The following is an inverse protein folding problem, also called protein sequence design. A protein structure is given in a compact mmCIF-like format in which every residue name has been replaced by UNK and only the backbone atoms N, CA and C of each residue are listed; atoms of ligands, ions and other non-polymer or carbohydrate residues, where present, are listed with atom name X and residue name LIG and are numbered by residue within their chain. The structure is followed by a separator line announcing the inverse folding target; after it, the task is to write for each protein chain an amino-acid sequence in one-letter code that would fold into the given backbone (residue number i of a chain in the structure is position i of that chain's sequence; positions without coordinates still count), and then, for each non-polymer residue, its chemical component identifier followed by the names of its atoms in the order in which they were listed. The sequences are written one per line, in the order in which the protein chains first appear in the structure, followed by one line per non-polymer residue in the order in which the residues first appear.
data_IF_041805583180
#
_entry.id   IF_041805583180
#
_cell.length_a   1.000
_cell.length_b   1.000
_cell.length_c   1.000
_cell.angle_alpha   90.00
_cell.angle_beta   90.00
_cell.angle_gamma   90.00
#
_symmetry.space_group_name_H-M   'P 1'
#
loop_
_entity.id
_entity.type
_entity.pdbx_description
1 polymer ?
#
# COMPACT_ATOMS: atom_id res chain seq x y z
N UNK A 1 -7.25 22.45 6.70
CA UNK A 1 -8.12 22.39 7.58
C UNK A 1 -8.41 21.44 8.22
N UNK A 2 -8.70 21.27 9.47
CA UNK A 2 -9.18 20.39 10.50
C UNK A 2 -10.24 19.12 9.77
N UNK A 3 -10.23 18.53 8.90
CA UNK A 3 -11.39 17.76 8.79
C UNK A 3 -12.14 16.90 10.01
N UNK A 4 -13.44 17.61 9.97
CA UNK A 4 -14.37 17.21 10.63
C UNK A 4 -14.55 15.72 11.06
N UNK A 5 -15.09 14.55 11.84
CA UNK A 5 -15.21 13.55 12.27
C UNK A 5 -16.59 13.62 11.34
N UNK A 6 -16.54 12.53 10.23
CA UNK A 6 -18.23 12.82 9.91
C UNK A 6 -18.91 11.54 10.92
N UNK A 7 -20.39 12.67 10.94
CA UNK A 7 -21.34 11.81 11.84
C UNK A 7 -21.32 10.75 11.80
N UNK A 8 -21.81 10.14 10.63
CA UNK A 8 -21.76 8.68 10.19
C UNK A 8 -20.59 7.55 11.20
N UNK A 9 -19.68 8.01 11.46
CA UNK A 9 -18.15 7.44 12.39
C UNK A 9 -19.34 7.65 14.01
N UNK A 10 -20.64 6.51 14.39
CA UNK A 10 -20.85 6.85 15.49
C UNK A 10 -20.61 5.38 15.99
N UNK A 11 -21.73 5.13 17.04
CA UNK A 11 -21.56 4.16 17.49
C UNK A 11 -22.12 3.05 16.97
N UNK A 12 -23.11 3.16 16.13
CA UNK A 12 -23.93 1.89 15.30
C UNK A 12 -22.52 1.56 14.32
N UNK A 13 -21.60 2.81 13.49
CA UNK A 13 -20.64 2.08 12.75
C UNK A 13 -19.30 1.26 13.28
N UNK A 14 -19.06 1.65 14.72
CA UNK A 14 -17.97 0.20 15.22
C UNK A 14 -19.09 -0.57 15.65
N UNK A 15 -20.24 -0.92 16.26
CA UNK A 15 -20.61 -1.65 16.57
C UNK A 15 -20.62 -3.21 15.28
N UNK A 16 -20.59 -2.33 13.60
CA UNK A 16 -20.66 -3.01 12.37
C UNK A 16 -19.58 -3.47 12.39
N UNK A 17 -18.62 -2.52 12.61
CA UNK A 17 -17.09 -2.87 12.46
C UNK A 17 -16.12 -4.09 13.75
N UNK A 18 -16.71 -3.97 14.59
CA UNK A 18 -16.51 -4.81 15.71
C UNK A 18 -17.14 -6.13 15.59
N UNK A 19 -18.55 -6.30 15.80
CA UNK A 19 -19.12 -7.54 14.81
C UNK A 19 -18.77 -8.16 14.06
N UNK A 20 -18.70 -7.45 13.15
CA UNK A 20 -17.92 -8.29 11.71
C UNK A 20 -16.46 -8.97 11.57
N UNK A 21 -15.14 -8.14 12.40
CA UNK A 21 -13.91 -8.14 12.58
C UNK A 21 -13.71 -9.74 13.76
N UNK A 22 -14.56 -9.52 14.82
CA UNK A 22 -14.17 -10.35 15.83
C UNK A 22 -15.58 -11.65 15.78
N UNK A 23 -16.00 -11.77 14.89
CA UNK A 23 -17.60 -12.84 14.85
C UNK A 23 -18.44 -12.86 15.93
N UNK A 24 -18.34 -11.94 16.71
CA UNK A 24 -19.62 -11.37 17.82
C UNK A 24 -20.57 -10.40 17.28
N UNK A 25 -21.67 -11.23 16.90
CA UNK A 25 -23.00 -10.36 17.44
C UNK A 25 -23.56 -10.01 18.68
N UNK A 26 -22.81 -10.17 19.57
CA UNK A 26 -23.58 -9.28 20.91
C UNK A 26 -23.13 -8.71 21.72
N UNK A 27 -21.72 -8.48 20.57
CA UNK A 27 -20.85 -7.10 21.39
C UNK A 27 -21.55 -6.03 21.43
N UNK A 28 -21.27 -4.96 22.45
CA UNK A 28 -21.76 -3.46 22.62
C UNK A 28 -21.00 -2.68 22.91
N UNK A 29 -20.63 -1.32 22.41
CA UNK A 29 -19.91 -0.48 22.63
C UNK A 29 -20.67 0.08 23.60
N UNK A 30 -19.73 0.68 24.85
CA UNK A 30 -19.66 1.30 25.95
C UNK A 30 -19.11 2.71 25.91
N UNK A 31 -17.46 3.04 25.40
CA UNK A 31 -17.62 4.39 24.95
C UNK A 31 -16.60 3.93 24.10
N UNK A 32 -16.43 5.55 22.88
CA UNK A 32 -15.29 5.76 22.32
C UNK A 32 -14.91 7.04 21.58
N UNK A 33 -13.49 7.33 21.23
CA UNK A 33 -13.13 8.62 20.66
C UNK A 33 -12.90 8.69 19.34
N UNK A 34 -12.87 9.30 18.70
CA UNK A 34 -12.33 9.34 17.41
C UNK A 34 -11.69 10.94 17.27
N UNK A 35 -10.75 11.23 16.48
CA UNK A 35 -9.80 12.25 16.26
C UNK A 35 -9.03 11.90 15.30
N UNK A 36 -9.11 13.09 13.99
CA UNK A 36 -8.24 13.12 12.69
C UNK A 36 -6.66 12.82 13.49
N UNK A 37 -6.16 11.83 12.43
CA UNK A 37 -4.40 11.75 12.57
C UNK A 37 -3.77 12.47 12.78
N UNK A 38 -3.03 13.75 13.77
CA UNK A 38 -2.18 14.33 13.60
C UNK A 38 -1.04 14.85 12.70
N UNK A 39 -1.12 13.40 11.62
CA UNK A 39 -0.18 13.44 10.83
C UNK A 39 -0.18 14.49 9.65
N UNK A 40 0.41 15.67 9.53
CA UNK A 40 -0.39 17.01 9.16
C UNK A 40 0.34 16.42 7.71
N UNK A 41 0.75 15.76 7.23
CA UNK A 41 1.31 15.79 6.06
C UNK A 41 -0.24 15.22 5.59
N UNK A 42 -0.51 16.15 4.21
CA UNK A 42 -2.07 15.93 3.66
C UNK A 42 -1.46 14.80 2.54
N UNK A 43 -2.44 13.64 3.25
CA UNK A 43 -2.53 12.46 2.42
C UNK A 43 -3.46 12.59 0.94
N UNK A 44 -2.79 13.39 -0.15
CA UNK A 44 -3.45 13.29 -1.08
C UNK A 44 -4.49 12.67 -1.81
N UNK A 45 -4.75 11.39 -1.18
CA UNK A 45 -5.75 10.41 -1.36
C UNK A 45 -6.72 10.26 -0.42
N UNK A 46 -6.39 10.24 0.68
CA UNK A 46 -7.38 10.07 1.79
C UNK A 46 -6.99 10.71 3.04
N UNK A 47 -8.11 10.80 3.72
CA UNK A 47 -8.31 11.55 5.63
C UNK A 47 -7.98 10.24 6.17
N UNK A 48 -7.13 10.24 7.03
CA UNK A 48 -7.05 9.26 8.25
C UNK A 48 -7.77 10.13 9.88
N UNK A 49 -8.26 9.15 10.02
CA UNK A 49 -9.13 9.47 11.92
C UNK A 49 -8.34 8.06 12.48
N UNK A 50 -8.11 8.37 13.76
CA UNK A 50 -7.78 7.24 15.13
C UNK A 50 -8.72 7.52 15.78
N UNK A 51 -9.09 5.49 16.15
CA UNK A 51 -10.47 5.91 16.94
C UNK A 51 -10.24 4.49 18.30
N UNK A 52 -10.29 5.49 19.75
CA UNK A 52 -10.24 4.37 20.75
C UNK A 52 -11.87 3.79 21.00
N UNK A 53 -11.75 2.81 20.60
CA UNK A 53 -13.59 2.08 21.01
C UNK A 53 -12.73 1.09 22.55
N UNK A 54 -14.20 1.23 23.69
CA UNK A 54 -14.33 0.51 24.41
C UNK A 54 -15.67 -0.68 24.33
N UNK A 55 -15.49 -1.65 24.58
CA UNK A 55 -16.99 -2.31 24.54
C UNK A 55 -16.83 -3.67 25.36
N UNK A 56 -18.11 -4.08 25.64
CA UNK A 56 -18.44 -5.62 26.03
C UNK A 56 -18.64 -6.45 25.19
N UNK A 57 -17.44 -7.53 25.30
CA UNK A 57 -17.88 -8.79 24.45
C UNK A 57 -18.79 -9.88 24.92
N UNK A 58 -19.29 -11.07 24.05
CA UNK A 58 -20.26 -11.73 24.33
C UNK A 58 -20.35 -12.56 25.95
N UNK A 59 -19.04 -12.82 26.57
CA UNK A 59 -19.13 -12.69 27.61
C UNK A 59 -18.91 -11.74 28.44
N UNK A 60 -19.38 -10.79 28.46
CA UNK A 60 -19.50 -9.32 29.33
C UNK A 60 -18.16 -9.34 29.73
N UNK A 61 -17.11 -9.38 28.85
CA UNK A 61 -15.42 -8.91 29.59
C UNK A 61 -15.29 -7.58 28.60
N UNK A 62 -14.97 -6.73 29.30
CA UNK A 62 -14.46 -4.79 28.93
C UNK A 62 -13.40 -5.62 27.94
N UNK A 63 -13.20 -5.07 26.65
CA UNK A 63 -12.23 -4.71 25.85
C UNK A 63 -12.21 -3.19 25.39
N UNK A 64 -10.77 -2.95 25.17
CA UNK A 64 -10.52 -1.46 24.12
C UNK A 64 -9.47 -2.37 23.37
N UNK A 65 -9.90 -1.38 22.16
CA UNK A 65 -9.26 -1.32 20.92
C UNK A 65 -9.00 0.01 20.28
N UNK A 66 -7.86 -0.14 19.36
CA UNK A 66 -7.82 1.30 18.64
C UNK A 66 -7.47 0.48 17.14
N UNK A 67 -8.19 2.00 16.27
CA UNK A 67 -8.45 1.30 14.95
C UNK A 67 -7.78 2.72 14.57
N UNK A 68 -7.48 2.55 13.13
CA UNK A 68 -7.13 3.28 11.77
C UNK A 68 -8.60 3.23 11.04
N UNK A 69 -9.31 4.53 10.36
CA UNK A 69 -9.96 4.76 9.56
C UNK A 69 -9.70 5.80 8.58
N UNK A 70 -9.62 4.66 7.55
CA UNK A 70 -8.78 5.65 6.22
C UNK A 70 -10.21 5.20 5.00
N UNK A 71 -10.36 6.78 4.83
CA UNK A 71 -11.74 7.24 3.92
C UNK A 71 -10.77 7.90 2.63
N UNK A 72 -11.43 7.23 1.91
CA UNK A 72 -10.92 8.23 0.35
C UNK A 72 -11.85 9.06 0.05
N UNK A 73 -10.65 10.26 -0.47
CA UNK A 73 -11.43 11.89 -0.56
C UNK A 73 -11.47 11.72 -2.03
N UNK A 74 -13.03 12.44 -2.43
CA UNK A 74 -13.79 12.16 -3.44
C UNK A 74 -12.62 13.02 -4.97
N UNK A 75 -11.91 14.21 -4.35
CA UNK A 75 -10.73 14.76 -5.13
C UNK A 75 -9.88 13.96 -5.35
N UNK A 76 -9.38 12.97 -4.88
CA UNK A 76 -8.22 12.58 -5.38
C UNK A 76 -8.87 11.40 -6.62
N UNK A 77 -9.58 10.57 -6.28
CA UNK A 77 -10.91 10.23 -7.50
C UNK A 77 -10.44 10.81 -8.52
N UNK A 78 -10.28 12.13 -9.03
CA UNK A 78 -10.30 12.54 -10.19
C UNK A 78 -8.84 12.44 -10.74
N UNK A 79 -7.66 12.00 -9.87
CA UNK A 79 -5.92 11.73 -10.26
C UNK A 79 -5.57 10.34 -10.26
N UNK A 80 -6.15 9.64 -9.15
CA UNK A 80 -6.40 8.03 -9.58
C UNK A 80 -7.86 7.45 -10.50
N UNK A 81 -7.19 6.45 -10.94
CA UNK A 81 -8.08 5.74 -11.64
C UNK A 81 -9.24 5.22 -10.76
N UNK A 82 -10.29 4.97 -10.79
CA UNK A 82 -11.51 4.10 -10.52
C UNK A 82 -11.50 3.51 -9.49
N UNK A 83 -10.50 2.59 -10.28
CA UNK A 83 -9.92 1.23 -9.66
C UNK A 83 -8.87 1.50 -8.49
N UNK A 84 -8.09 2.14 -7.93
CA UNK A 84 -7.13 2.52 -6.91
C UNK A 84 -7.42 1.93 -5.71
N UNK A 85 -9.00 2.30 -5.29
CA UNK A 85 -9.49 1.36 -3.40
C UNK A 85 -10.08 0.42 -3.95
N UNK A 86 -10.06 -0.33 -4.97
CA UNK A 86 -10.36 -1.63 -5.31
C UNK A 86 -9.16 -2.34 -5.22
N UNK A 87 -8.04 -2.05 -5.69
CA UNK A 87 -6.93 -2.59 -5.82
C UNK A 87 -6.36 -2.27 -4.53
N UNK A 88 -6.06 -1.63 -3.56
CA UNK A 88 -5.77 -1.47 -2.12
C UNK A 88 -6.71 -2.76 -1.28
N UNK A 89 -7.78 -2.54 -1.48
CA UNK A 89 -8.75 -3.46 -0.89
C UNK A 89 -8.52 -4.66 -1.33
N UNK A 90 -8.69 -4.90 -2.31
CA UNK A 90 -7.98 -6.90 -2.98
C UNK A 90 -6.75 -7.17 -2.54
N UNK A 91 -5.72 -6.19 -1.84
CA UNK A 91 -4.43 -6.38 -1.38
C UNK A 91 -4.84 -6.90 0.17
N UNK A 92 -5.91 -5.87 0.59
CA UNK A 92 -5.99 -6.59 2.01
C UNK A 92 -7.36 -7.50 2.38
N UNK A 93 -7.61 -7.48 0.95
CA UNK A 93 -8.92 -9.10 1.76
C UNK A 93 -8.40 -10.44 1.37
N UNK A 94 -7.26 -10.16 0.21
CA UNK A 94 -6.62 -11.67 -0.79
C UNK A 94 -5.35 -11.99 -1.03
N UNK A 95 -4.94 -10.98 -1.23
CA UNK A 95 -3.24 -10.90 -1.71
C UNK A 95 -2.42 -11.21 -0.43
N UNK A 96 -2.33 -9.70 0.78
CA UNK A 96 -1.58 -9.81 1.61
C UNK A 96 -1.73 -11.15 2.55
N UNK A 97 -3.09 -11.49 3.05
CA UNK A 97 -3.07 -12.69 3.84
C UNK A 97 -2.31 -13.83 3.09
N UNK A 98 -3.13 -14.29 1.24
CA UNK A 98 -1.71 -15.42 0.66
C UNK A 98 -0.51 -15.05 0.69
N UNK A 99 0.08 -14.40 0.49
CA UNK A 99 1.39 -14.30 0.96
C UNK A 99 2.13 -14.10 2.57
N UNK A 100 1.11 -13.74 3.30
CA UNK A 100 2.18 -14.09 4.33
C UNK A 100 1.63 -15.58 4.80
N UNK A 101 1.00 -16.48 4.09
CA UNK A 101 0.42 -17.63 4.81
C UNK A 101 1.53 -18.28 3.58
N UNK A 102 1.87 -18.08 2.85
CA UNK A 102 3.26 -19.00 1.82
C UNK A 102 4.30 -18.86 2.67
N UNK A 103 4.90 -17.32 3.13
CA UNK A 103 5.84 -17.20 3.68
C UNK A 103 5.94 -18.22 5.55
N UNK A 104 4.64 -18.10 5.90
CA UNK A 104 4.97 -18.76 7.17
C UNK A 104 4.71 -20.32 7.08
N UNK A 105 4.26 -21.03 5.61
CA UNK A 105 4.53 -22.20 5.68
C UNK A 105 5.90 -22.59 5.54
N UNK A 106 6.59 -21.68 5.22
CA UNK A 106 7.84 -21.68 4.61
C UNK A 106 9.14 -21.43 6.31
N UNK A 107 8.15 -21.44 7.24
CA UNK A 107 8.81 -20.77 8.49
C UNK A 107 9.21 -19.14 8.43
N UNK A 108 8.85 -18.74 7.55
CA UNK A 108 8.84 -17.09 7.95
C UNK A 108 8.21 -16.74 8.33
N UNK A 109 8.11 -15.77 9.46
CA UNK A 109 6.62 -15.19 10.43
C UNK A 109 6.93 -13.58 9.27
N UNK A 110 5.98 -13.44 8.76
CA UNK A 110 6.37 -11.89 8.41
C UNK A 110 4.40 -11.72 8.40
N UNK A 111 4.53 -9.93 9.01
CA UNK A 111 3.60 -9.49 8.31
C UNK A 111 3.87 -8.07 7.88
N UNK A 112 3.09 -8.06 6.32
CA UNK A 112 3.18 -6.75 5.62
C UNK A 112 2.61 -5.46 6.41
N UNK A 113 1.65 -5.80 6.14
CA UNK A 113 0.15 -4.39 6.58
C UNK A 113 -0.22 -4.58 7.69
N UNK A 114 -1.04 -3.65 8.37
CA UNK A 114 -1.86 -3.72 9.23
C UNK A 114 -2.93 -4.25 9.28
N UNK A 115 -3.82 -5.31 10.36
CA UNK A 115 -4.60 -6.19 9.38
C UNK A 115 -6.30 -5.26 9.35
N UNK A 116 -6.59 -5.96 8.17
CA UNK A 116 -7.84 -5.11 7.38
C UNK A 116 -8.91 -6.00 8.71
N UNK A 117 -10.13 -4.54 9.33
CA UNK A 117 -10.94 -5.21 10.02
C UNK A 117 -11.65 -5.39 9.71
N UNK A 118 -12.21 -4.15 8.96
CA UNK A 118 -13.39 -3.84 8.21
C UNK A 118 -13.84 -2.79 6.60
N UNK A 119 -14.29 -2.82 5.69
CA UNK A 119 -14.17 -1.73 4.70
C UNK A 119 -15.77 -1.73 4.14
N UNK A 120 -16.03 -0.88 3.85
CA UNK A 120 -17.15 -0.44 3.15
C UNK A 120 -16.91 0.74 1.91
N UNK A 121 -18.04 0.44 0.45
CA UNK A 121 -17.64 1.72 -0.46
C UNK A 121 -18.98 2.68 -0.39
N UNK A 122 -19.77 2.68 0.89
CA UNK A 122 -21.21 3.26 1.45
C UNK A 122 -20.63 3.57 3.07
N UNK A 123 -21.07 4.98 3.10
CA UNK A 123 -21.23 6.02 2.46
C UNK A 123 -20.45 6.62 1.42
N UNK A 124 -19.19 6.55 1.81
CA UNK A 124 -18.03 6.98 1.05
C UNK A 124 -16.63 5.66 1.04
N UNK A 125 -15.89 5.36 0.25
CA UNK A 125 -14.51 4.04 0.34
C UNK A 125 -13.83 4.35 1.36
N UNK A 126 -14.07 2.98 2.42
CA UNK A 126 -13.24 3.66 3.51
C UNK A 126 -12.62 1.74 3.80
N UNK A 127 -11.53 2.29 4.98
CA UNK A 127 -10.55 0.99 5.48
C UNK A 127 -10.46 1.27 6.92
N UNK A 128 -11.06 0.02 7.54
CA UNK A 128 -11.11 -0.17 9.13
C UNK A 128 -9.64 -1.15 9.37
N UNK A 129 -8.77 -0.39 10.04
CA UNK A 129 -7.41 -1.22 9.85
C UNK A 129 -7.03 -1.32 11.43
N UNK A 130 -6.15 -2.24 11.84
CA UNK A 130 -5.55 -2.35 13.39
C UNK A 130 -4.60 -1.35 13.37
N UNK A 131 -4.71 -0.50 14.95
CA UNK A 131 -4.00 0.40 14.48
C UNK A 131 -2.72 0.04 15.57
N UNK A 132 -1.38 -0.42 14.78
CA UNK A 132 -0.29 -0.94 15.48
C UNK A 132 0.47 -0.04 15.94
N UNK A 133 0.13 0.99 16.42
CA UNK A 133 1.11 2.01 17.21
C UNK A 133 0.96 1.06 18.67
N UNK A 134 0.51 0.27 19.13
CA UNK A 134 0.07 -0.52 20.33
C UNK A 134 1.11 -1.53 20.40
N UNK A 135 1.33 -2.28 19.16
CA UNK A 135 2.73 -2.83 18.71
C UNK A 135 3.85 -2.31 18.57
N UNK A 136 4.47 -0.77 18.71
CA UNK A 136 5.44 -0.34 18.65
C UNK A 136 6.08 0.17 17.18
N UNK A 137 4.84 0.41 16.46
CA UNK A 137 5.17 1.18 14.97
C UNK A 137 4.13 2.12 14.80
N UNK A 138 5.10 2.97 14.04
CA UNK A 138 5.07 4.68 14.09
C UNK A 138 5.41 5.04 12.91
N UNK A 139 4.89 6.12 12.60
CA UNK A 139 5.54 6.73 11.47
C UNK A 139 6.97 7.59 12.55
N UNK A 140 7.94 6.81 11.44
CA UNK A 140 9.41 7.68 11.68
C UNK A 140 9.81 9.10 11.26
N UNK A 141 10.16 9.77 12.19
CA UNK A 141 10.32 11.31 11.54
C UNK A 141 12.24 11.06 11.33
N UNK A 142 12.92 11.58 9.96
CA UNK A 142 13.66 11.59 9.94
C UNK A 142 14.64 10.27 8.80
N UNK A 143 15.82 10.60 8.50
CA UNK A 143 16.72 9.65 7.23
C UNK A 143 16.63 8.45 8.29
N UNK A 144 16.56 7.09 7.60
CA UNK A 144 16.78 5.74 7.68
C UNK A 144 18.92 5.61 7.70
N UNK A 145 18.94 4.82 8.36
CA UNK A 145 20.40 4.20 8.49
C UNK A 145 20.37 3.17 7.41
N UNK A 146 21.62 2.59 7.77
CA UNK A 146 22.23 1.48 6.61
C UNK A 146 21.22 0.09 6.95
N UNK A 147 21.04 0.08 8.12
CA UNK A 147 19.98 -1.15 8.92
C UNK A 147 18.71 -1.12 9.20
N UNK A 148 18.39 0.26 9.03
CA UNK A 148 16.56 0.31 8.78
C UNK A 148 16.09 0.25 7.29
N UNK A 149 17.44 0.42 6.39
CA UNK A 149 17.45 0.32 5.14
C UNK A 149 17.25 -0.84 4.35
N UNK A 150 18.16 -2.02 5.08
CA UNK A 150 18.25 -2.89 5.33
C UNK A 150 16.88 -4.19 5.56
N UNK A 151 15.79 -3.34 6.37
CA UNK A 151 15.51 -3.53 7.23
C UNK A 151 13.91 -4.06 6.14
N UNK A 152 13.95 -2.19 5.52
CA UNK A 152 13.00 -2.19 4.46
C UNK A 152 12.93 -3.14 3.40
N UNK A 153 14.11 -3.54 2.83
CA UNK A 153 14.88 -3.72 1.44
C UNK A 153 14.53 -5.29 1.84
N UNK A 154 14.66 -5.78 2.60
CA UNK A 154 14.87 -7.28 2.94
C UNK A 154 12.98 -7.75 3.16
N UNK A 155 12.36 -6.98 3.93
CA UNK A 155 10.61 -7.28 3.75
C UNK A 155 10.35 -6.67 2.25
N UNK A 156 10.34 -5.81 1.51
CA UNK A 156 10.16 -5.60 0.27
C UNK A 156 10.66 -7.09 -0.51
N UNK A 157 11.83 -7.28 -0.76
CA UNK A 157 12.37 -8.53 -1.30
C UNK A 157 11.59 -9.88 -0.81
N UNK A 158 11.07 -10.10 0.59
CA UNK A 158 10.17 -11.19 0.78
C UNK A 158 8.80 -11.38 0.41
N UNK A 159 8.11 -9.63 -0.17
CA UNK A 159 6.83 -9.14 -0.38
C UNK A 159 7.06 -9.76 -1.99
N UNK A 160 8.04 -9.30 -2.85
CA UNK A 160 8.32 -10.00 -4.35
C UNK A 160 8.59 -11.12 -4.61
N UNK A 161 9.15 -12.12 -3.45
CA UNK A 161 9.40 -13.28 -3.72
C UNK A 161 8.58 -14.03 -3.58
N UNK A 162 7.57 -14.10 -2.42
CA UNK A 162 6.30 -14.43 -2.28
C UNK A 162 5.66 -14.26 -3.36
N UNK A 163 5.52 -12.90 -4.03
CA UNK A 163 4.27 -12.87 -4.96
C UNK A 163 4.53 -13.75 -6.70
N UNK A 164 5.59 -14.06 -6.51
CA UNK A 164 6.33 -15.04 -8.04
C UNK A 164 5.34 -16.19 -7.93
N UNK A 165 5.82 -16.81 -6.73
CA UNK A 165 4.63 -17.91 -6.03
C UNK A 165 3.26 -18.06 -6.14
N UNK A 166 2.37 -16.89 -6.05
CA UNK A 166 1.12 -16.72 -5.78
C UNK A 166 0.52 -17.14 -7.54
N UNK A 167 1.51 -16.50 -8.53
CA UNK A 167 1.18 -16.41 -10.13
C UNK A 167 1.48 -17.79 -10.51
N UNK A 168 2.55 -18.21 -10.23
CA UNK A 168 2.87 -19.78 -10.37
C UNK A 168 1.49 -20.56 -9.87
N UNK A 169 1.18 -20.91 -9.05
CA UNK A 169 0.02 -21.61 -8.14
C UNK A 169 -1.41 -21.89 -8.81
N UNK A 170 -0.62 -20.37 -9.57
CA UNK A 170 -2.56 -20.51 -10.39
C UNK A 170 -2.36 -21.20 -11.89
N UNK A 171 -0.80 -20.98 -12.54
CA UNK A 171 -0.42 -21.59 -13.80
C UNK A 171 -0.66 -23.45 -12.93
N UNK A 172 0.41 -23.85 -12.05
CA UNK A 172 0.16 -25.23 -11.64
C UNK A 172 -1.09 -25.74 -11.65
N UNK A 173 -2.36 -25.22 -10.71
CA UNK A 173 -3.51 -25.72 -10.08
C UNK A 173 -4.31 -25.91 -11.81
N UNK A 174 -3.89 -25.08 -12.80
CA UNK A 174 -4.59 -25.45 -14.18
C UNK A 174 -4.56 -26.70 -14.61
N UNK A 175 -3.17 -27.02 -14.31
CA UNK A 175 -2.70 -28.33 -14.41
C UNK A 175 -3.06 -29.91 -13.79
N UNK A 176 -3.43 -29.71 -12.55
CA UNK A 176 -3.63 -30.66 -11.49
C UNK A 176 -4.66 -30.70 -10.91
N UNK A 177 -6.04 -31.21 -11.18
CA UNK A 177 -6.90 -31.84 -9.88
C UNK A 177 -7.48 -30.74 -8.45
N UNK A 178 -8.44 -30.48 -8.71
CA UNK A 178 -8.86 -30.59 -7.59
C UNK A 178 -8.88 -30.73 -6.25
N UNK A 179 -8.42 -29.99 -5.24
CA UNK A 179 -8.94 -29.38 -3.91
C UNK A 179 -8.56 -27.78 -3.60
N UNK A 180 -8.65 -27.01 -2.87
CA UNK A 180 -8.34 -25.55 -2.55
C UNK A 180 -8.36 -24.63 -4.06
N UNK A 181 -9.69 -24.55 -4.20
CA UNK A 181 -10.01 -23.28 -5.20
C UNK A 181 -9.77 -22.09 -5.11
N UNK A 182 -8.27 -21.67 -5.18
CA UNK A 182 -7.98 -20.02 -5.48
C UNK A 182 -8.86 -19.74 -6.31
N UNK A 183 -9.99 -19.96 -6.58
CA UNK A 183 -11.18 -19.64 -7.64
C UNK A 183 -11.51 -17.97 -7.46
N UNK A 184 -10.88 -17.32 -6.36
CA UNK A 184 -10.98 -15.84 -6.58
C UNK A 184 -10.43 -15.01 -7.43
N UNK A 185 -8.82 -15.66 -8.36
CA UNK A 185 -8.46 -15.14 -9.05
C UNK A 185 -8.77 -15.56 -10.58
N UNK A 186 -9.41 -16.50 -11.25
CA UNK A 186 -10.12 -17.13 -12.44
C UNK A 186 -10.70 -15.54 -12.92
N UNK A 187 -10.00 -15.21 -14.18
CA UNK A 187 -10.65 -14.30 -14.78
C UNK A 187 -11.29 -12.96 -14.53
N UNK A 188 -11.34 -12.25 -13.60
CA UNK A 188 -11.57 -10.76 -13.84
C UNK A 188 -10.42 -9.88 -12.79
N UNK A 189 -9.80 -10.60 -11.38
CA UNK A 189 -8.67 -10.00 -10.88
C UNK A 189 -7.49 -9.86 -11.15
N UNK A 190 -6.95 -10.30 -12.19
CA UNK A 190 -5.85 -10.31 -12.65
C UNK A 190 -5.24 -8.73 -13.64
N UNK A 191 -6.96 -8.19 -13.40
CA UNK A 191 -6.99 -7.23 -14.27
C UNK A 191 -6.73 -5.87 -13.51
N UNK A 192 -7.12 -5.86 -11.93
CA UNK A 192 -6.73 -5.17 -10.96
C UNK A 192 -5.46 -4.59 -10.85
N UNK A 193 -4.29 -5.58 -11.26
CA UNK A 193 -3.00 -5.27 -10.55
C UNK A 193 -2.37 -4.83 -12.45
N UNK A 194 -3.02 -5.21 -13.15
CA UNK A 194 -2.50 -4.73 -14.48
C UNK A 194 -1.89 -3.18 -14.75
N UNK A 195 -3.20 -2.83 -14.41
CA UNK A 195 -3.16 -0.83 -14.88
C UNK A 195 -2.34 -0.30 -13.87
N UNK A 196 -1.98 -0.57 -12.87
CA UNK A 196 -0.72 0.30 -11.59
C UNK A 196 -1.65 1.74 -11.04
N UNK A 197 -1.13 2.47 -10.84
CA UNK A 197 -1.48 3.99 -10.52
C UNK A 197 -1.52 4.56 -11.74
N UNK A 198 -0.13 4.08 -12.56
CA UNK A 198 0.86 5.20 -13.61
C UNK A 198 -0.04 4.53 -14.78
N UNK A 199 -1.10 4.17 -15.18
CA UNK A 199 -1.40 3.05 -16.27
C UNK A 199 -1.65 4.01 -17.51
N UNK A 200 -1.56 3.93 -18.56
CA UNK A 200 -1.40 4.96 -19.73
C UNK A 200 -2.83 5.16 -20.04
N UNK A 201 -4.04 4.65 -19.68
CA UNK A 201 -5.44 5.14 -19.33
C UNK A 201 -5.70 6.27 -18.98
N UNK A 202 -5.13 6.95 -17.78
CA UNK A 202 -4.72 8.05 -17.13
C UNK A 202 -4.12 9.22 -17.60
N UNK A 203 -4.52 9.60 -18.55
CA UNK A 203 -3.92 11.14 -19.19
C UNK A 203 -3.68 11.71 -18.03
N UNK A 204 -4.59 12.41 -17.08
CA UNK A 204 -4.24 13.05 -15.82
C UNK A 204 -3.09 12.69 -15.44
N UNK A 205 -2.94 11.60 -15.06
CA UNK A 205 -1.62 10.98 -13.68
C UNK A 205 -0.31 11.35 -14.75
N UNK A 206 -0.61 10.78 -15.84
CA UNK A 206 1.01 10.86 -16.69
C UNK A 206 1.09 12.45 -16.76
N UNK A 207 -0.35 13.33 -17.38
CA UNK A 207 0.33 14.86 -17.73
C UNK A 207 1.22 15.48 -16.15
N UNK A 208 0.35 15.35 -15.02
CA UNK A 208 0.45 15.50 -13.63
C UNK A 208 2.34 14.78 -13.14
N UNK A 209 2.57 13.86 -13.57
CA UNK A 209 3.81 12.96 -13.45
C UNK A 209 4.94 14.06 -14.13
N UNK A 210 4.54 14.04 -15.40
CA UNK A 210 5.41 14.44 -16.28
C UNK A 210 5.70 16.10 -16.14
N UNK A 211 4.61 16.83 -15.69
CA UNK A 211 4.73 18.51 -14.76
C UNK A 211 5.44 18.62 -14.08
N UNK A 212 5.50 17.39 -12.57
CA UNK A 212 6.33 17.35 -11.75
C UNK A 212 7.84 17.08 -12.11
N UNK A 213 7.63 16.07 -13.23
CA UNK A 213 9.41 15.87 -13.75
C UNK A 213 10.49 17.29 -14.49
N UNK A 214 9.32 18.29 -15.05
CA UNK A 214 9.90 19.42 -15.03
C UNK A 214 10.15 20.52 -14.34
N UNK A 215 8.87 20.47 -13.35
CA UNK A 215 9.30 21.63 -11.77
C UNK A 215 10.80 20.69 -11.29
N UNK A 216 11.16 19.79 -11.45
CA UNK A 216 12.13 19.33 -10.81
C UNK A 216 13.37 19.67 -11.30
N UNK A 217 13.29 19.26 -12.71
CA UNK A 217 14.24 19.79 -13.69
C UNK A 217 14.82 21.03 -13.27
N UNK A 218 13.36 21.87 -13.41
CA UNK A 218 13.98 23.29 -13.02
C UNK A 218 14.36 23.97 -11.67
N UNK A 219 14.33 23.00 -10.59
CA UNK A 219 15.13 22.98 -9.20
C UNK A 219 16.00 22.83 -9.42
N UNK A 220 16.56 21.25 -9.90
CA UNK A 220 17.56 21.23 -10.26
C UNK A 220 18.74 22.16 -10.89
N UNK A 221 18.27 23.16 -11.14
CA UNK A 221 18.98 23.94 -12.13
C UNK A 221 19.80 24.82 -11.11
N UNK A 222 18.99 25.07 -10.00
CA UNK A 222 19.34 25.63 -8.39
C UNK A 222 20.69 24.91 -8.27
N UNK A 223 21.10 23.47 -8.39
CA UNK A 223 21.70 22.88 -7.34
C UNK A 223 23.15 22.93 -7.99
N UNK A 224 24.42 23.41 -6.78
CA UNK A 224 25.46 23.59 -8.18
C UNK A 224 26.05 22.16 -8.30
N UNK A 225 26.87 21.90 -9.08
CA UNK A 225 27.48 20.49 -9.88
C UNK A 225 26.46 19.55 -10.08
N UNK A 226 25.18 19.50 -10.76
CA UNK A 226 24.44 19.05 -10.76
C UNK A 226 23.82 19.41 -12.65
N UNK A 227 24.34 20.20 -13.26
CA UNK A 227 24.04 20.49 -14.76
C UNK A 227 24.33 19.50 -15.60
N UNK A 228 24.88 18.76 -15.35
CA UNK A 228 24.94 17.15 -15.67
C UNK A 228 23.66 16.07 -16.13
N UNK A 229 23.01 16.18 -14.63
CA UNK A 229 22.14 15.71 -13.89
C UNK A 229 20.63 16.31 -14.84
N UNK A 230 20.50 17.45 -15.04
CA UNK A 230 19.70 18.65 -14.97
C UNK A 230 19.93 18.08 -16.50
N UNK A 231 20.54 18.06 -17.48
CA UNK A 231 20.63 17.59 -18.65
C UNK A 231 19.45 16.54 -18.93
N UNK A 232 20.15 15.46 -18.41
CA UNK A 232 20.08 13.97 -17.95
C UNK A 232 18.19 14.03 -18.32
N UNK A 233 18.02 14.71 -16.96
CA UNK A 233 16.42 14.92 -16.48
C UNK A 233 15.49 15.19 -17.48
N UNK A 234 16.38 16.61 -17.99
CA UNK A 234 15.27 16.91 -18.93
C UNK A 234 14.93 16.17 -20.37
N UNK A 235 16.14 15.52 -20.49
CA UNK A 235 15.58 14.28 -21.70
C UNK A 235 14.92 13.15 -21.37
N UNK A 236 15.41 12.58 -20.13
CA UNK A 236 13.99 12.05 -19.71
C UNK A 236 12.26 12.86 -19.75
N UNK A 237 12.06 14.02 -19.07
CA UNK A 237 10.82 14.33 -18.70
C UNK A 237 10.23 14.71 -19.93
N UNK A 238 11.15 15.07 -21.20
CA UNK A 238 10.96 14.97 -22.65
C UNK A 238 10.33 13.84 -23.44
N UNK A 239 11.07 12.72 -23.12
CA UNK A 239 10.50 11.11 -23.29
C UNK A 239 9.36 10.69 -22.37
N UNK A 240 8.91 11.43 -21.76
CA UNK A 240 8.08 10.60 -20.13
C UNK A 240 7.48 9.69 -20.81
N UNK A 241 6.09 10.34 -21.85
CA UNK A 241 5.31 9.08 -22.36
C UNK A 241 5.80 8.09 -22.62
N UNK A 242 7.06 8.19 -23.60
CA UNK A 242 7.17 6.95 -24.57
C UNK A 242 8.09 6.24 -23.43
N UNK A 243 8.81 6.50 -22.59
CA UNK A 243 9.44 5.92 -21.87
C UNK A 243 8.39 4.91 -20.96
N UNK A 244 7.34 5.43 -20.58
CA UNK A 244 6.03 5.15 -19.49
C UNK A 244 5.42 3.67 -20.62
N UNK A 245 5.01 4.48 -22.18
CA UNK A 245 4.52 3.48 -22.59
C UNK A 245 5.44 2.31 -22.78
N UNK A 246 6.93 2.49 -22.98
CA UNK A 246 7.51 0.87 -22.89
C UNK A 246 7.70 0.10 -21.44
N UNK A 247 7.56 0.92 -20.50
CA UNK A 247 7.70 -0.04 -19.44
C UNK A 247 6.24 -0.92 -19.10
N UNK A 248 4.90 -0.22 -19.04
CA UNK A 248 3.32 -0.46 -19.80
C UNK A 248 2.96 -1.71 -19.89
N UNK A 249 3.69 -1.26 -21.45
CA UNK A 249 3.41 -2.21 -22.45
C UNK A 249 4.73 -3.48 -22.83
N UNK A 250 5.47 -3.50 -21.93
CA UNK A 250 6.27 -4.64 -21.96
C UNK A 250 5.74 -5.83 -21.59
N UNK A 251 5.27 -6.70 -22.45
CA UNK A 251 4.71 -7.87 -22.32
C UNK A 251 4.75 -8.77 -21.33
N UNK A 252 4.70 -9.13 -20.14
CA UNK A 252 5.31 -10.05 -19.50
C UNK A 252 6.06 -11.55 -20.33
N UNK A 253 7.13 -10.84 -20.59
CA UNK A 253 7.76 -12.49 -21.66
C UNK A 253 7.06 -13.41 -20.32
N UNK A 254 7.44 -14.39 -21.17
CA UNK A 254 6.83 -15.91 -20.84
C UNK A 254 7.95 -16.44 -20.03
N UNK A 255 9.32 -15.82 -20.26
CA UNK A 255 10.36 -15.90 -19.44
C UNK A 255 10.98 -15.11 -18.55
N UNK A 256 9.71 -14.05 -18.21
CA UNK A 256 10.47 -13.02 -17.06
C UNK A 256 9.49 -13.42 -16.00
N UNK A 257 10.67 -12.57 -15.16
CA UNK A 257 9.90 -12.67 -13.64
C UNK A 257 9.41 -11.69 -13.20
N UNK A 258 7.89 -11.61 -13.22
CA UNK A 258 7.28 -10.18 -13.04
C UNK A 258 6.78 -10.90 -10.97
N UNK A 259 6.85 -9.92 -10.45
CA UNK A 259 6.50 -9.38 -9.41
C UNK A 259 5.25 -8.17 -9.01
N UNK A 260 4.60 -8.74 -7.98
CA UNK A 260 3.17 -7.58 -7.81
C UNK A 260 4.65 -6.57 -7.00
N UNK A 261 4.52 -5.48 -7.36
CA UNK A 261 5.20 -4.13 -7.08
C UNK A 261 4.45 -3.69 -6.10
N UNK A 262 4.84 -2.80 -5.05
CA UNK A 262 4.13 -2.07 -3.98
C UNK A 262 2.76 -1.11 -4.55
N UNK A 263 3.65 -0.21 -5.58
CA UNK A 263 2.92 0.40 -6.73
C UNK A 263 3.23 1.81 -6.23
N UNK A 264 3.19 2.32 -4.44
CA UNK A 264 3.50 3.76 -3.91
C UNK A 264 4.41 3.42 -2.90
N UNK A 265 5.66 2.60 -2.77
CA UNK A 265 6.30 2.98 -2.24
C UNK A 265 7.40 3.83 -1.96
N UNK A 266 7.11 4.50 -0.60
CA UNK A 266 7.55 6.05 -0.44
C UNK A 266 7.26 5.89 0.83
N UNK A 267 8.19 6.77 2.18
CA UNK A 267 8.54 6.38 3.21
C UNK A 267 7.10 7.20 3.82
N UNK A 268 6.23 7.54 3.64
CA UNK A 268 4.73 8.09 3.79
C UNK A 268 4.29 6.51 4.29
N UNK A 269 4.21 5.81 3.72
CA UNK A 269 3.62 4.42 3.54
C UNK A 269 4.22 3.39 4.47
N UNK A 270 5.22 3.66 4.92
CA UNK A 270 6.06 2.72 5.73
C UNK A 270 5.28 3.03 7.37
N UNK A 271 5.21 2.09 8.20
CA UNK A 271 5.15 2.03 9.53
C UNK A 271 6.66 1.23 10.35
N UNK A 272 7.16 1.80 11.22
CA UNK A 272 8.57 1.15 11.37
C UNK A 272 8.77 0.83 12.98
N UNK A 273 9.03 -0.22 13.56
CA UNK A 273 9.06 -0.74 14.80
C UNK A 273 10.38 -0.73 14.86
N UNK A 274 10.97 -0.15 16.04
CA UNK A 274 12.12 0.07 16.71
C UNK A 274 12.33 -1.09 17.76
N UNK A 275 13.89 -1.11 18.02
CA UNK A 275 13.53 -2.13 19.20
C UNK A 275 14.53 -0.82 20.35
N UNK A 276 14.93 -1.79 21.48
CA UNK A 276 15.21 -0.61 21.91
C UNK A 276 16.38 0.09 22.21
N UNK A 277 17.20 -0.15 21.11
CA UNK A 277 18.26 1.29 20.92
C UNK A 277 18.16 2.00 19.99
N UNK A 278 16.79 1.89 19.74
CA UNK A 278 16.07 3.03 18.64
C UNK A 278 16.00 2.74 17.33
N UNK A 279 16.63 1.46 17.04
CA UNK A 279 17.12 1.37 15.68
C UNK A 279 16.01 0.45 14.95
N UNK A 280 15.44 0.95 13.86
CA UNK A 280 14.36 0.54 12.88
C UNK A 280 14.54 -1.59 13.14
N UNK A 281 13.59 -1.99 13.13
CA UNK A 281 13.61 -3.61 13.58
C UNK A 281 12.69 -4.20 12.75
N UNK A 282 11.89 -3.95 11.96
CA UNK A 282 10.83 -3.76 11.66
C UNK A 282 9.91 -2.89 11.12
N UNK A 283 9.02 -3.23 9.65
CA UNK A 283 8.32 -2.20 8.81
C UNK A 283 7.06 -2.94 8.54
N UNK A 284 6.14 -2.09 8.60
CA UNK A 284 4.65 -2.18 7.57
C UNK A 284 4.38 -1.69 6.94
N UNK A 285 4.03 -1.53 5.64
CA UNK A 285 3.65 -1.08 4.41
C UNK A 285 1.86 -1.02 4.32
N UNK A 286 1.75 0.31 3.98
CA UNK A 286 0.57 0.62 4.06
C UNK A 286 0.17 1.42 2.66
N UNK A 287 -0.99 1.51 2.00
CA UNK A 287 -1.38 2.08 0.72
C UNK A 287 -1.14 1.45 -0.10
N UNK A 288 -0.97 -0.03 -0.35
CA UNK A 288 -0.59 -0.65 -1.50
C UNK A 288 -1.62 -0.52 -2.33
N UNK A 289 -0.83 0.03 -3.79
CA UNK A 289 -1.95 0.27 -4.47
C UNK A 289 -0.77 -0.77 -5.89
N UNK A 290 -1.09 -1.70 -5.73
CA UNK A 290 -0.11 -3.32 -6.49
C UNK A 290 0.09 -2.69 -7.79
N UNK A 291 1.01 -3.01 -8.44
CA UNK A 291 0.99 -3.60 -10.16
C UNK A 291 1.52 -4.66 -9.95
N UNK A 292 1.64 -5.45 -11.46
CA UNK A 292 2.49 -6.17 -11.82
C UNK A 292 3.26 -5.58 -12.96
N UNK A 293 4.63 -5.95 -12.50
CA UNK A 293 6.02 -5.33 -13.04
C UNK A 293 6.98 -6.38 -12.80
N UNK A 294 7.58 -6.45 -14.46
CA UNK A 294 8.65 -7.15 -14.72
C UNK A 294 10.03 -6.93 -13.50
N UNK A 295 10.58 -7.70 -12.35
CA UNK A 295 11.31 -7.47 -11.85
C UNK A 295 12.63 -6.46 -12.48
N UNK A 296 13.11 -7.62 -13.77
CA UNK A 296 14.01 -6.29 -14.64
C UNK A 296 13.82 -5.08 -14.55
N UNK A 297 12.51 -4.70 -14.55
CA UNK A 297 11.94 -3.22 -15.11
C UNK A 297 12.59 -2.20 -13.62
N UNK A 298 11.80 -2.86 -12.12
CA UNK A 298 12.19 -2.10 -10.96
C UNK A 298 13.67 -2.23 -10.69
N UNK A 299 14.63 -3.41 -11.22
CA UNK A 299 15.95 -3.10 -11.21
C UNK A 299 16.78 -1.89 -12.20
N UNK A 300 16.03 -1.93 -13.29
CA UNK A 300 16.53 -0.91 -13.97
C UNK A 300 16.06 0.64 -13.42
N UNK A 301 14.61 0.82 -13.52
CA UNK A 301 14.77 2.05 -12.37
C UNK A 301 15.29 2.49 -11.08
N UNK A 302 15.09 1.44 -10.39
CA UNK A 302 16.67 1.44 -9.51
C UNK A 302 17.94 1.83 -9.79
N UNK A 303 18.55 1.31 -10.68
CA UNK A 303 20.13 1.45 -11.07
C UNK A 303 19.94 2.70 -11.77
N UNK A 304 18.52 3.31 -12.58
CA UNK A 304 18.82 4.77 -12.73
C UNK A 304 19.16 5.52 -11.71
N UNK A 305 18.99 5.04 -10.45
CA UNK A 305 18.25 6.13 -9.30
C UNK A 305 20.31 6.07 -8.56
N UNK A 306 20.69 4.86 -9.11
CA UNK A 306 22.24 4.95 -8.56
C UNK A 306 23.12 6.10 -9.37
N UNK A 307 22.99 5.98 -10.63
CA UNK A 307 23.78 6.82 -11.35
C UNK A 307 23.12 8.26 -11.42
N UNK A 308 22.07 8.53 -10.47
CA UNK A 308 21.67 9.95 -9.91
C UNK A 308 22.06 10.64 -8.65
N UNK A 309 22.84 9.63 -7.95
CA UNK A 309 23.44 9.85 -6.65
C UNK A 309 24.94 9.50 -6.50
N UNK A 310 25.34 8.65 -7.26
CA UNK A 310 26.94 8.79 -7.54
C UNK A 310 27.47 9.48 -8.46
#
# INVERSE_FOLDING_TARGET
MTSSVPEWINESFFEKVLRTSNGDKNLNISEFNVAPSNNSQEHYASTIFKATVKYANKFNCEEVTKLLIKLVVPKAIAFSDENSFDTELNMYLSTLPDLQRLLNQNGENVQFAPKLLYSSKDPVPLLVLEDVTMNGYDNTTGPLDLFGIKCVTSKLAKFHAASIYIDRDVMIQNYHTHLYSFSHFKGKEVSYYKNGLFNLKSRDGLNFMKNNMYLFVDELKSWRGYDECTDKMKNIAKKFEELGEKVYQANPSADGFNVLNHGDFCYNNMLFKKDDDGKVCDVLFVSIIADEISLYQILMTFSGWEFLIG
#
